data_IF_870031267203
#
_entry.id   IF_870031267203
#
_cell.length_a   1.000
_cell.length_b   1.000
_cell.length_c   1.000
_cell.angle_alpha   90.00
_cell.angle_beta   90.00
_cell.angle_gamma   90.00
#
_symmetry.space_group_name_H-M   'P 1'
#
loop_
_entity.id
_entity.type
_entity.pdbx_description
1 polymer ?
#
# COMPACT_ATOMS: atom_id res chain seq x y z
N UNK A 1 -10.53 -5.75 25.22
CA UNK A 1 -11.17 -6.55 25.95
C UNK A 1 -12.23 -7.39 25.59
N UNK A 2 -12.18 -8.38 25.04
CA UNK A 2 -13.76 -9.13 23.95
C UNK A 2 -14.70 -9.65 25.50
N UNK A 3 -16.14 -8.95 25.65
CA UNK A 3 -17.12 -9.55 26.41
C UNK A 3 -17.70 -10.50 24.84
N UNK A 4 -17.99 -11.74 25.73
CA UNK A 4 -18.58 -12.97 25.21
C UNK A 4 -19.80 -12.75 25.93
N UNK A 5 -21.11 -12.19 24.90
CA UNK A 5 -21.88 -12.67 26.42
C UNK A 5 -22.96 -14.14 25.26
N UNK A 6 -23.47 -15.12 26.19
CA UNK A 6 -23.95 -16.22 26.18
C UNK A 6 -25.52 -15.49 26.22
N UNK A 7 -26.44 -16.02 25.52
CA UNK A 7 -28.20 -15.85 25.96
C UNK A 7 -28.84 -16.79 25.72
N UNK A 8 -28.89 -17.54 26.68
CA UNK A 8 -29.71 -19.13 27.12
C UNK A 8 -30.90 -18.95 26.65
N UNK A 9 -31.34 -19.34 25.44
CA UNK A 9 -33.20 -19.87 24.56
C UNK A 9 -33.01 -21.42 25.14
N UNK A 10 -34.01 -21.28 26.00
CA UNK A 10 -34.09 -22.81 26.08
C UNK A 10 -35.37 -23.71 24.86
N UNK A 11 -35.00 -24.89 25.63
CA UNK A 11 -35.94 -26.16 24.35
C UNK A 11 -35.92 -26.67 22.80
N UNK A 12 -35.26 -27.67 22.73
CA UNK A 12 -35.28 -28.43 21.66
C UNK A 12 -34.90 -28.09 20.31
N UNK A 13 -33.75 -28.92 19.98
CA UNK A 13 -32.50 -28.97 19.25
C UNK A 13 -31.90 -27.74 18.84
N UNK A 14 -30.36 -28.36 19.70
CA UNK A 14 -29.18 -27.78 19.24
C UNK A 14 -28.56 -27.69 17.91
N UNK A 15 -29.21 -26.25 17.47
CA UNK A 15 -28.31 -25.92 16.23
C UNK A 15 -27.37 -24.92 16.83
N UNK A 16 -25.95 -25.15 16.25
CA UNK A 16 -24.89 -24.14 16.64
C UNK A 16 -25.02 -23.25 15.49
N UNK A 17 -26.30 -22.32 15.74
CA UNK A 17 -25.44 -20.98 14.68
C UNK A 17 -24.64 -20.20 15.16
N UNK A 18 -23.17 -20.26 14.62
CA UNK A 18 -22.33 -19.18 14.87
C UNK A 18 -23.17 -18.15 14.33
N UNK A 19 -23.42 -17.07 15.54
CA UNK A 19 -23.59 -15.72 14.97
C UNK A 19 -21.99 -15.18 14.38
N UNK A 20 -22.23 -15.28 12.88
CA UNK A 20 -21.23 -14.68 12.02
C UNK A 20 -20.98 -12.94 12.53
N UNK A 21 -20.69 -12.32 13.54
CA UNK A 21 -21.32 -11.04 13.91
C UNK A 21 -20.25 -9.82 12.92
N UNK A 22 -20.73 -9.30 11.83
CA UNK A 22 -20.83 -8.59 11.52
C UNK A 22 -19.42 -7.84 10.70
N UNK A 23 -18.38 -9.18 10.09
CA UNK A 23 -17.50 -9.11 9.73
C UNK A 23 -17.29 -8.45 8.28
N UNK A 24 -18.60 -8.52 7.54
CA UNK A 24 -19.10 -7.82 5.92
C UNK A 24 -19.83 -6.88 6.03
N UNK A 25 -19.33 -5.75 6.65
CA UNK A 25 -19.59 -4.42 7.03
C UNK A 25 -18.05 -3.66 7.06
N UNK A 26 -17.09 -4.12 6.74
CA UNK A 26 -15.99 -3.31 6.09
C UNK A 26 -16.19 -2.77 5.01
N UNK A 27 -17.18 -2.18 5.13
CA UNK A 27 -17.40 -1.11 3.59
C UNK A 27 -16.07 -1.06 3.29
N UNK A 28 -15.71 -1.34 2.35
CA UNK A 28 -13.93 -1.05 1.08
C UNK A 28 -14.35 0.43 1.65
N UNK A 29 -13.49 1.53 2.43
CA UNK A 29 -13.05 2.77 2.38
C UNK A 29 -13.58 3.24 0.95
N UNK A 30 -14.60 3.16 0.84
CA UNK A 30 -14.97 4.05 -0.26
C UNK A 30 -15.10 5.35 -0.35
N UNK A 31 -14.12 6.50 -1.24
CA UNK A 31 -13.78 7.89 -0.86
C UNK A 31 -14.62 8.11 -0.62
N UNK A 32 -15.19 9.22 0.52
CA UNK A 32 -16.00 9.53 0.79
C UNK A 32 -16.53 11.19 -0.15
N UNK A 33 -15.37 11.41 -0.48
CA UNK A 33 -15.82 12.10 -1.94
C UNK A 33 -14.27 11.91 -2.77
N UNK A 34 -14.71 12.63 -4.29
CA UNK A 34 -14.13 12.18 -5.21
C UNK A 34 -12.78 13.14 -6.12
N UNK A 35 -11.99 12.47 -6.83
CA UNK A 35 -11.11 13.23 -8.17
C UNK A 35 -11.09 14.38 -7.72
N UNK A 36 -9.69 14.73 -6.60
CA UNK A 36 -9.45 16.39 -6.46
C UNK A 36 -8.41 17.11 -7.54
N UNK A 37 -8.43 16.54 -8.91
CA UNK A 37 -7.95 17.45 -9.71
C UNK A 37 -7.74 15.73 -10.94
N UNK A 38 -7.89 16.84 -11.72
CA UNK A 38 -7.52 16.03 -13.53
C UNK A 38 -6.38 16.39 -13.97
N UNK A 39 -5.44 16.84 -13.36
CA UNK A 39 -3.90 16.71 -13.51
C UNK A 39 -2.95 16.21 -12.26
N UNK A 40 -3.10 15.03 -11.93
CA UNK A 40 -2.57 14.35 -10.79
C UNK A 40 -0.81 14.70 -10.98
N UNK A 41 -0.20 14.95 -10.03
CA UNK A 41 1.09 15.17 -9.91
C UNK A 41 1.46 13.71 -8.97
N UNK A 42 1.89 12.62 -9.27
CA UNK A 42 2.81 11.34 -8.83
C UNK A 42 4.18 11.29 -8.49
N UNK A 43 4.05 11.48 -6.99
CA UNK A 43 5.67 10.87 -7.29
C UNK A 43 6.08 9.90 -7.03
N UNK A 44 7.52 9.76 -6.63
CA UNK A 44 8.14 8.25 -7.66
C UNK A 44 9.34 8.03 -6.25
N UNK A 45 9.30 7.73 -5.14
CA UNK A 45 10.22 7.28 -4.49
C UNK A 45 11.55 7.12 -5.49
N UNK A 46 12.63 7.67 -5.25
CA UNK A 46 13.71 7.44 -5.70
C UNK A 46 15.02 6.45 -5.18
N UNK A 47 15.88 5.65 -6.03
CA UNK A 47 16.87 4.95 -4.89
C UNK A 47 17.99 5.83 -5.45
N UNK A 48 18.73 5.26 -4.12
CA UNK A 48 20.77 5.31 -4.24
C UNK A 48 20.65 4.08 -5.16
N UNK A 49 22.06 4.95 -5.89
CA UNK A 49 23.02 4.06 -6.77
C UNK A 49 23.60 3.51 -6.63
N UNK A 50 23.96 2.42 -7.06
CA UNK A 50 25.55 1.31 -6.56
C UNK A 50 26.42 1.10 -8.10
N UNK A 51 27.62 1.05 -8.03
CA UNK A 51 28.39 0.02 -8.92
C UNK A 51 28.47 1.95 -9.70
N UNK A 52 28.04 1.08 -10.85
CA UNK A 52 29.05 1.97 -12.46
C UNK A 52 27.99 3.52 -12.09
N UNK A 53 26.34 3.48 -11.70
CA UNK A 53 25.82 4.37 -11.93
C UNK A 53 25.94 4.99 -11.07
N UNK A 54 26.62 5.16 -10.10
CA UNK A 54 27.42 6.10 -9.29
C UNK A 54 27.70 7.63 -9.77
N UNK A 55 28.17 7.88 -11.18
CA UNK A 55 29.12 8.32 -11.81
C UNK A 55 28.00 9.16 -12.43
N UNK A 56 26.36 8.68 -12.56
CA UNK A 56 25.45 9.79 -12.89
C UNK A 56 24.95 10.34 -11.54
N UNK A 57 24.96 10.22 -10.21
CA UNK A 57 24.21 10.68 -9.52
C UNK A 57 24.13 9.91 -8.58
N UNK A 58 23.46 10.54 -7.49
CA UNK A 58 23.94 9.48 -6.07
C UNK A 58 22.12 8.74 -5.84
N UNK A 59 21.08 9.25 -6.66
CA UNK A 59 20.23 8.77 -6.68
C UNK A 59 19.61 8.25 -8.26
N UNK A 60 18.47 7.13 -8.03
CA UNK A 60 18.04 6.91 -9.48
C UNK A 60 16.32 6.49 -9.51
N UNK A 61 16.08 7.02 -10.52
CA UNK A 61 14.57 6.25 -10.93
C UNK A 61 14.38 5.75 -12.04
N UNK A 62 13.84 3.96 -12.09
CA UNK A 62 13.94 3.99 -13.54
C UNK A 62 12.50 4.34 -14.39
N UNK A 63 12.95 4.81 -15.56
CA UNK A 63 12.15 5.33 -16.59
C UNK A 63 10.44 4.62 -16.76
N UNK A 64 10.73 3.33 -16.85
CA UNK A 64 9.39 2.66 -16.70
C UNK A 64 7.93 3.05 -16.00
N UNK A 65 8.84 3.21 -14.75
CA UNK A 65 7.44 4.17 -13.73
C UNK A 65 6.87 5.38 -14.07
N UNK A 66 7.70 6.24 -15.00
CA UNK A 66 7.35 7.52 -15.70
C UNK A 66 6.58 7.53 -16.48
N UNK A 67 6.85 6.52 -17.37
CA UNK A 67 5.64 5.87 -18.29
C UNK A 67 4.59 5.38 -18.27
N UNK A 68 4.65 4.52 -17.29
CA UNK A 68 3.56 4.45 -16.79
C UNK A 68 2.40 5.40 -15.80
N UNK A 69 3.02 6.18 -15.30
CA UNK A 69 2.36 7.39 -15.10
C UNK A 69 1.59 8.66 -15.79
N UNK A 70 2.57 8.75 -17.33
CA UNK A 70 1.65 9.41 -18.62
C UNK A 70 0.97 8.67 -18.95
N UNK A 71 0.84 7.24 -19.14
CA UNK A 71 0.35 6.63 -20.03
C UNK A 71 -1.07 6.69 -19.54
N UNK A 72 -1.40 6.71 -17.98
CA UNK A 72 -1.75 6.87 -17.53
C UNK A 72 -2.61 8.23 -17.16
N UNK A 73 -1.83 9.45 -17.66
CA UNK A 73 -2.66 10.48 -17.86
C UNK A 73 -1.95 11.62 -16.61
N UNK A 74 -1.23 10.99 -15.94
CA UNK A 74 -0.64 11.82 -14.55
C UNK A 74 0.93 12.10 -15.26
N UNK A 75 1.63 13.05 -14.00
CA UNK A 75 2.49 13.86 -14.21
C UNK A 75 3.36 13.29 -13.13
N UNK A 76 4.84 12.66 -13.50
CA UNK A 76 5.41 11.91 -12.41
C UNK A 76 6.73 12.89 -12.27
N UNK A 77 6.69 12.94 -10.79
CA UNK A 77 7.77 13.87 -10.26
C UNK A 77 8.53 12.72 -9.14
N UNK A 78 9.75 12.99 -9.16
CA UNK A 78 10.46 12.33 -8.47
C UNK A 78 10.69 12.88 -7.07
N UNK A 79 10.83 12.09 -6.20
CA UNK A 79 10.80 12.41 -4.51
C UNK A 79 12.32 12.68 -4.19
N UNK A 80 12.82 13.96 -3.98
CA UNK A 80 14.17 14.40 -3.87
C UNK A 80 14.06 15.62 -3.06
N UNK A 81 12.67 16.50 -2.81
CA UNK A 81 12.56 17.48 -2.71
C UNK A 81 10.97 17.57 -2.00
N UNK A 82 10.21 18.55 -1.10
CA UNK A 82 9.06 18.29 -0.73
C UNK A 82 8.23 18.74 -2.11
N UNK A 83 7.30 18.03 -2.40
CA UNK A 83 6.41 18.62 -3.78
C UNK A 83 4.75 18.55 -3.01
N UNK A 84 4.45 19.18 -3.68
CA UNK A 84 2.37 19.13 -3.74
C UNK A 84 2.38 17.93 -4.92
N UNK A 85 2.27 16.73 -4.21
CA UNK A 85 2.25 15.47 -4.49
C UNK A 85 0.26 15.06 -4.32
N UNK A 86 -0.10 14.70 -5.12
CA UNK A 86 -1.61 13.59 -4.85
C UNK A 86 -2.00 12.62 -4.72
N UNK A 87 -0.56 11.96 -5.04
CA UNK A 87 -0.49 10.70 -4.44
C UNK A 87 1.54 10.36 -5.07
N UNK A 88 1.84 8.91 -4.65
CA UNK A 88 3.31 8.06 -4.81
C UNK A 88 3.05 6.83 -5.06
N UNK A 89 4.30 6.98 -5.92
CA UNK A 89 4.13 5.34 -6.00
C UNK A 89 6.38 4.98 -5.44
N UNK A 90 5.62 3.95 -5.00
CA UNK A 90 6.88 2.98 -4.23
C UNK A 90 7.96 1.92 -5.00
N UNK A 91 8.68 2.37 -6.12
CA UNK A 91 9.04 1.24 -7.23
C UNK A 91 9.45 -0.37 -6.41
N UNK A 92 9.35 -1.04 -7.60
CA UNK A 92 10.36 -2.01 -7.10
C UNK A 92 11.92 -1.95 -6.92
N UNK A 93 13.16 -2.73 -6.70
CA UNK A 93 14.50 -2.20 -6.77
C UNK A 93 15.21 -3.27 -6.49
N UNK A 94 16.41 -2.90 -5.63
CA UNK A 94 17.35 -3.63 -5.11
C UNK A 94 18.11 -3.11 -3.76
N UNK A 95 17.71 -2.03 -3.59
CA UNK A 95 18.41 -1.31 -2.42
C UNK A 95 17.72 -1.67 -1.29
N UNK A 96 18.50 -2.26 -0.29
CA UNK A 96 18.52 -2.41 1.21
C UNK A 96 17.27 -2.32 1.87
N UNK A 97 16.52 -2.77 2.15
CA UNK A 97 15.51 -1.91 3.21
C UNK A 97 16.41 -1.11 4.33
N UNK A 98 16.80 -2.70 4.62
CA UNK A 98 17.39 -1.75 6.03
C UNK A 98 18.72 -0.94 6.51
N UNK A 99 18.73 -0.66 5.41
CA UNK A 99 20.39 0.33 5.42
C UNK A 99 20.19 1.54 4.23
N UNK A 100 19.43 1.52 3.37
CA UNK A 100 18.75 2.62 2.65
C UNK A 100 17.91 3.37 3.29
N UNK A 101 17.99 4.85 2.44
CA UNK A 101 16.89 5.88 2.87
C UNK A 101 15.74 5.72 2.23
N UNK A 102 15.80 4.52 1.11
CA UNK A 102 14.33 4.49 0.92
C UNK A 102 13.28 3.76 1.45
N UNK A 103 13.38 3.05 3.09
CA UNK A 103 12.96 3.21 3.81
C UNK A 103 12.11 4.30 5.03
N UNK A 104 13.02 5.05 5.37
CA UNK A 104 12.59 6.03 6.42
C UNK A 104 11.66 6.64 5.33
N UNK A 105 12.06 7.32 4.08
CA UNK A 105 11.17 7.80 3.15
C UNK A 105 9.69 7.42 2.72
N UNK A 106 10.14 5.80 2.46
CA UNK A 106 8.33 4.86 1.97
C UNK A 106 7.33 5.09 3.49
N UNK A 107 8.22 4.96 4.42
CA UNK A 107 7.75 4.65 5.86
C UNK A 107 7.24 6.07 6.37
N UNK A 108 7.54 7.16 5.92
CA UNK A 108 7.32 8.54 5.84
C UNK A 108 5.97 8.99 5.44
N UNK A 109 6.15 8.63 4.32
CA UNK A 109 4.85 9.15 3.49
C UNK A 109 3.94 7.94 4.08
N UNK A 110 4.16 6.91 4.10
CA UNK A 110 3.08 5.74 4.65
C UNK A 110 2.36 6.34 6.15
N UNK A 111 3.15 6.91 6.75
CA UNK A 111 2.80 7.72 8.44
C UNK A 111 1.59 8.87 7.86
N UNK A 112 1.82 9.48 6.79
CA UNK A 112 1.58 10.98 6.44
C UNK A 112 0.15 10.69 6.01
N UNK A 113 0.21 9.95 5.13
CA UNK A 113 -1.41 9.11 4.70
C UNK A 113 -1.80 8.26 5.16
N UNK A 114 -1.60 7.86 6.32
CA UNK A 114 -2.77 7.10 7.19
C UNK A 114 -3.08 8.59 8.52
N UNK A 115 -1.84 9.06 8.65
CA UNK A 115 -2.62 10.20 9.66
C UNK A 115 -3.36 11.50 9.01
N UNK A 116 -3.37 11.64 7.39
CA UNK A 116 -4.40 12.66 6.38
C UNK A 116 -5.73 11.94 6.67
N UNK A 117 -5.42 10.81 6.44
CA UNK A 117 -7.18 10.26 6.58
C UNK A 117 -7.84 10.25 7.98
N UNK A 118 -6.86 9.67 9.16
CA UNK A 118 -6.80 9.69 10.06
C UNK A 118 -8.33 10.95 10.76
N UNK A 119 -7.36 12.17 10.20
CA UNK A 119 -7.83 13.52 11.04
C UNK A 119 -8.62 14.33 10.04
N UNK A 120 -8.53 14.03 8.51
CA UNK A 120 -9.19 14.61 7.57
C UNK A 120 -10.38 14.17 6.84
N UNK A 121 -10.07 12.97 7.30
CA UNK A 121 -10.99 11.56 5.92
C UNK A 121 -10.47 11.77 4.24
N UNK A 122 -9.09 12.28 3.91
CA UNK A 122 -8.60 12.39 2.99
C UNK A 122 -7.57 11.68 3.01
N UNK A 123 -7.95 10.84 1.45
CA UNK A 123 -7.15 9.66 1.15
C UNK A 123 -6.09 10.12 0.11
N UNK A 124 -4.96 9.54 0.68
CA UNK A 124 -3.64 9.94 -0.28
C UNK A 124 -3.21 8.96 -0.69
N UNK A 125 -3.45 8.27 -2.41
CA UNK A 125 -2.90 6.81 -2.81
C UNK A 125 -1.68 6.94 -2.42
N UNK A 126 -0.85 5.40 -2.17
CA UNK A 126 0.02 5.10 -2.25
C UNK A 126 0.11 3.92 -3.00
N UNK A 127 0.87 3.65 -4.13
CA UNK A 127 1.11 2.65 -4.70
C UNK A 127 2.55 1.94 -4.55
N UNK A 128 2.58 0.20 -3.74
CA UNK A 128 3.71 -0.51 -3.83
C UNK A 128 4.01 -1.61 -4.76
N UNK A 129 5.11 -1.51 -5.52
CA UNK A 129 5.25 -2.70 -6.21
C UNK A 129 6.87 -3.30 -5.69
N UNK A 130 6.98 -4.75 -5.90
CA UNK A 130 7.93 -5.41 -5.78
C UNK A 130 8.34 -5.05 -4.21
N UNK A 131 10.06 -3.86 -4.29
CA UNK A 131 10.37 -3.65 -2.77
C UNK A 131 9.78 -2.65 -1.99
N UNK A 132 9.09 -2.05 -3.18
CA UNK A 132 7.45 -1.12 -2.42
C UNK A 132 6.31 -1.95 -1.55
N UNK A 133 6.14 -2.93 -2.24
CA UNK A 133 5.56 -3.89 -1.60
C UNK A 133 5.42 -4.37 -0.50
N UNK A 134 7.23 -4.84 -0.55
CA UNK A 134 7.48 -5.41 0.75
C UNK A 134 7.59 -4.51 1.97
N UNK A 135 8.07 -3.10 1.50
CA UNK A 135 8.24 -2.17 2.72
C UNK A 135 6.83 -2.13 3.45
N UNK A 136 6.27 -1.54 2.17
CA UNK A 136 4.45 -1.25 2.65
C UNK A 136 3.96 -2.74 4.18
N UNK A 137 3.78 -3.77 3.40
CA UNK A 137 3.77 -5.08 4.44
C UNK A 137 4.61 -5.23 5.51
N UNK A 138 5.52 -4.97 5.41
CA UNK A 138 6.46 -5.10 6.16
C UNK A 138 5.71 -3.93 7.83
N UNK A 139 5.86 -2.35 7.31
CA UNK A 139 5.20 -1.53 8.11
C UNK A 139 4.30 -2.10 8.55
N UNK A 140 3.06 -2.24 8.04
CA UNK A 140 1.37 -2.63 8.43
C UNK A 140 1.22 -4.02 8.93
N UNK A 141 2.06 -4.87 9.18
CA UNK A 141 2.51 -6.19 9.86
C UNK A 141 3.24 -6.17 10.99
N UNK A 142 3.74 -4.76 11.27
CA UNK A 142 4.65 -4.13 12.38
C UNK A 142 5.85 -4.96 12.57
N UNK A 143 6.45 -5.43 11.76
CA UNK A 143 7.91 -6.33 11.24
C UNK A 143 9.13 -5.65 11.65
N UNK A 144 9.95 -5.70 12.39
CA UNK A 144 11.56 -5.12 12.40
C UNK A 144 11.88 -4.60 11.34
N UNK A 145 11.95 -3.68 10.90
CA UNK A 145 12.63 -2.91 9.62
C UNK A 145 13.84 -3.55 9.57
N UNK A 146 14.77 -3.24 10.84
CA UNK A 146 16.28 -3.51 10.82
C UNK A 146 16.50 -4.80 9.88
N UNK A 147 15.64 -5.94 9.95
CA UNK A 147 16.05 -7.51 9.39
C UNK A 147 15.94 -6.80 7.59
N UNK A 148 14.80 -5.86 7.02
CA UNK A 148 15.07 -5.60 6.05
C UNK A 148 14.18 -6.90 5.44
N UNK A 149 13.92 -6.69 4.09
CA UNK A 149 13.58 -7.98 3.06
C UNK A 149 14.07 -9.12 3.22
N UNK A 150 15.46 -9.00 4.61
CA UNK A 150 15.98 -10.49 4.64
C UNK A 150 15.31 -10.92 5.80
N UNK A 151 14.30 -10.54 6.46
CA UNK A 151 13.36 -11.41 7.53
C UNK A 151 12.61 -13.01 7.06
N UNK A 152 13.00 -13.68 7.13
CA UNK A 152 13.07 -15.26 6.22
C UNK A 152 11.03 -15.74 6.87
N UNK A 153 10.81 -14.75 7.60
CA UNK A 153 9.46 -15.21 7.96
C UNK A 153 8.38 -14.60 7.21
N UNK A 154 8.44 -13.74 6.88
CA UNK A 154 8.06 -12.38 6.15
C UNK A 154 7.53 -13.20 4.80
N UNK A 155 6.58 -12.78 4.51
CA UNK A 155 5.79 -13.82 3.12
C UNK A 155 6.07 -14.86 3.00
N UNK A 156 6.55 -15.99 3.56
CA UNK A 156 6.86 -17.12 3.79
C UNK A 156 5.85 -18.29 3.87
N UNK A 157 4.38 -17.68 4.81
CA UNK A 157 3.22 -18.49 4.89
C UNK A 157 1.86 -17.42 4.34
N UNK A 158 2.19 -17.20 3.05
CA UNK A 158 1.20 -16.55 1.73
C UNK A 158 0.31 -17.68 1.44
N UNK A 159 -0.57 -17.63 1.46
CA UNK A 159 -1.57 -18.33 0.82
C UNK A 159 -1.84 -18.31 -0.70
N UNK A 160 -1.32 -18.86 -1.44
CA UNK A 160 -1.95 -18.24 -3.36
C UNK A 160 -2.86 -19.22 -3.30
N UNK A 161 -4.57 -18.10 -3.50
CA UNK A 161 -5.70 -18.82 -3.93
C UNK A 161 -5.81 -18.94 -5.63
N UNK A 162 -6.33 -19.27 -6.35
CA UNK A 162 -6.70 -19.23 -7.58
C UNK A 162 -8.02 -18.89 -7.43
N UNK A 163 -8.75 -17.38 -7.47
CA UNK A 163 -9.93 -17.05 -7.71
C UNK A 163 -10.25 -16.58 -9.31
N UNK A 164 -11.14 -17.60 -9.68
CA UNK A 164 -11.30 -17.08 -11.55
C UNK A 164 -12.91 -16.24 -10.64
N UNK A 165 -12.95 -14.79 -10.70
CA UNK A 165 -14.07 -13.89 -10.66
C UNK A 165 -14.44 -13.92 -12.42
N UNK A 166 -15.66 -14.38 -12.45
CA UNK A 166 -16.15 -13.24 -13.46
C UNK A 166 -15.82 -12.03 -13.95
N UNK A 167 -15.01 -11.49 -15.25
CA UNK A 167 -15.15 -9.93 -15.61
C UNK A 167 -16.48 -9.17 -15.99
N UNK A 168 -17.55 -8.86 -14.93
CA UNK A 168 -18.51 -8.30 -15.54
C UNK A 168 -18.43 -6.80 -15.81
N UNK A 169 -17.30 -6.72 -17.27
CA UNK A 169 -17.85 -4.86 -17.16
C UNK A 169 -18.20 -3.96 -17.31
N UNK A 170 -18.85 -2.69 -17.11
CA UNK A 170 -19.81 -1.96 -17.66
C UNK A 170 -20.33 -1.69 -19.10
N UNK A 171 -21.24 -1.49 -19.40
CA UNK A 171 -22.09 -1.62 -20.62
C UNK A 171 -21.61 -0.48 -20.95
N UNK A 172 -20.54 -0.22 -22.47
CA UNK A 172 -20.29 0.97 -22.73
C UNK A 172 -21.37 2.29 -23.28
N UNK A 173 -21.10 3.98 -22.65
CA UNK A 173 -21.43 4.40 -22.41
C UNK A 173 -20.98 4.91 -24.16
#
# INVERSE_FOLDING_TARGET
MLMFGISLATFGHLVLTFEYHEAEKQRYLAPRRVIKTNRPVIGIVTQETGGRMVQFGSQYLVAVYVKFLESAGARAAPILYPLNLTGVILPGGHVKLNKSRYTPVGRRLLELAIKAYDETGEVFPIWGECLGLELVAMIISGRNLSLGQYDQSFLSLTDARNISLKLDLPSGN
#
